data_IF_301655692378
#
_entry.id   IF_301655692378
#
_cell.length_a   1.000
_cell.length_b   1.000
_cell.length_c   1.000
_cell.angle_alpha   90.00
_cell.angle_beta   90.00
_cell.angle_gamma   90.00
#
_symmetry.space_group_name_H-M   'P 1'
#
loop_
_entity.id
_entity.type
_entity.pdbx_description
1 polymer ?
#
# COMPACT_ATOMS: atom_id res chain seq x y z
N UNK A 1 13.14 -35.45 -5.34
CA UNK A 1 12.12 -34.54 -6.16
C UNK A 1 12.38 -33.35 -5.57
N UNK A 2 12.46 -32.61 -6.14
CA UNK A 2 12.67 -30.83 -5.57
C UNK A 2 11.00 -30.28 -5.83
N UNK A 3 10.44 -29.87 -4.67
CA UNK A 3 9.86 -29.12 -4.36
C UNK A 3 9.44 -27.56 -3.89
N UNK A 4 9.02 -26.67 -4.06
CA UNK A 4 9.00 -25.12 -3.99
C UNK A 4 7.57 -25.10 -2.75
N UNK A 5 7.65 -25.55 -1.42
CA UNK A 5 6.31 -25.65 -1.13
C UNK A 5 6.29 -24.64 -0.10
N UNK A 6 7.27 -23.91 0.26
CA UNK A 6 7.56 -22.86 1.32
C UNK A 6 7.44 -21.60 0.52
N UNK A 7 7.74 -21.67 -0.80
CA UNK A 7 7.57 -19.86 -1.20
C UNK A 7 6.47 -18.92 -0.48
N UNK A 8 6.93 -18.24 -0.09
CA UNK A 8 6.01 -17.19 0.72
C UNK A 8 5.95 -16.04 -0.20
N UNK A 9 4.64 -15.66 -0.30
CA UNK A 9 4.51 -14.64 -0.65
C UNK A 9 4.47 -13.34 0.24
N UNK A 10 5.20 -11.77 -1.12
CA UNK A 10 5.11 -11.23 0.19
C UNK A 10 3.86 -10.20 0.70
N UNK A 11 3.55 -9.94 1.43
CA UNK A 11 2.19 -9.09 2.31
C UNK A 11 2.49 -7.77 1.92
N UNK A 12 1.80 -7.11 1.10
CA UNK A 12 1.67 -5.84 0.67
C UNK A 12 0.18 -4.95 1.31
N UNK A 13 0.69 -3.87 2.32
CA UNK A 13 -0.45 -3.05 2.33
C UNK A 13 -0.28 -1.55 1.38
N UNK A 14 -1.61 -1.29 0.57
CA UNK A 14 -1.32 -0.07 -0.11
C UNK A 14 -2.28 1.09 0.97
N UNK A 15 -1.42 1.96 1.26
CA UNK A 15 -2.05 3.31 1.65
C UNK A 15 -2.16 4.85 0.41
N UNK A 16 -3.55 4.82 0.50
CA UNK A 16 -3.85 5.93 -0.56
C UNK A 16 -4.60 4.89 -1.53
N UNK A 17 -5.19 4.29 -1.82
CA UNK A 17 -5.75 3.54 -2.96
C UNK A 17 -6.14 4.07 -3.87
N UNK A 18 -7.35 5.08 -3.55
CA UNK A 18 -8.41 5.61 -4.28
C UNK A 18 -7.55 6.89 -4.89
N UNK A 19 -5.93 7.25 -4.63
CA UNK A 19 -5.65 7.89 -5.45
C UNK A 19 -5.13 7.49 -7.00
N UNK A 20 -4.55 8.13 -7.71
CA UNK A 20 -3.95 7.74 -9.19
C UNK A 20 -3.33 6.30 -9.10
N UNK A 21 -1.84 6.94 -8.31
CA UNK A 21 -0.71 6.37 -7.87
C UNK A 21 -1.15 5.30 -7.14
N UNK A 22 -1.77 5.01 -6.08
CA UNK A 22 -1.89 3.73 -5.46
C UNK A 22 -3.25 3.05 -6.21
N UNK A 23 -4.23 3.50 -6.54
CA UNK A 23 -4.51 2.01 -7.69
C UNK A 23 -4.04 1.75 -8.59
N UNK A 24 -3.02 2.14 -9.62
CA UNK A 24 -2.40 1.85 -10.32
C UNK A 24 -1.33 0.78 -9.61
N UNK A 25 -0.90 0.96 -8.61
CA UNK A 25 -0.14 0.04 -8.03
C UNK A 25 -0.99 -1.15 -7.57
N UNK A 26 -2.16 -0.83 -6.83
CA UNK A 26 -3.14 -2.38 -6.83
C UNK A 26 -3.54 -3.40 -7.93
N UNK A 27 -3.65 -2.06 -9.11
CA UNK A 27 -4.03 -3.33 -10.56
C UNK A 27 -2.42 -4.45 -10.33
N UNK A 28 -1.35 -3.48 -10.21
CA UNK A 28 -0.48 -4.27 -11.20
C UNK A 28 -0.08 -5.15 -10.28
N UNK A 29 -0.12 -5.53 -9.31
CA UNK A 29 0.55 -5.80 -7.62
C UNK A 29 -0.70 -7.34 -7.59
N UNK A 30 -1.80 -6.76 -7.90
CA UNK A 30 -2.67 -7.81 -7.54
C UNK A 30 -2.45 -9.49 -8.63
N UNK A 31 -1.87 -8.97 -9.32
CA UNK A 31 -1.46 -9.50 -10.75
C UNK A 31 0.19 -10.35 -10.89
N UNK A 32 0.42 -9.99 -9.37
CA UNK A 32 1.71 -10.63 -9.59
C UNK A 32 1.38 -12.03 -8.52
N UNK A 33 2.34 -12.39 -8.74
CA UNK A 33 2.02 -14.27 -7.98
C UNK A 33 2.75 -14.37 -6.99
N UNK A 34 3.67 -13.55 -6.79
CA UNK A 34 4.06 -13.73 -5.43
C UNK A 34 3.58 -12.47 -4.66
N UNK A 35 2.78 -12.00 -4.34
CA UNK A 35 2.22 -10.62 -3.86
C UNK A 35 0.70 -10.93 -3.32
N UNK A 36 0.79 -10.52 -2.37
CA UNK A 36 -0.79 -10.77 -1.10
C UNK A 36 -0.94 -9.19 -1.07
N UNK A 37 -2.31 -8.83 -1.52
CA UNK A 37 -2.48 -8.05 -0.72
C UNK A 37 -3.15 -7.48 0.62
N UNK A 38 -2.62 -7.32 1.35
CA UNK A 38 -3.72 -7.76 2.93
C UNK A 38 -4.53 -6.45 2.92
N UNK A 39 -4.01 -5.37 2.64
CA UNK A 39 -4.95 -4.38 2.78
C UNK A 39 -4.83 -2.64 2.33
N UNK A 40 -6.14 -2.09 1.98
CA UNK A 40 -5.65 -1.44 0.83
C UNK A 40 -6.13 0.25 2.15
N UNK A 41 -5.93 1.31 2.10
CA UNK A 41 -6.40 2.26 2.42
C UNK A 41 -7.13 3.63 1.91
N UNK A 42 -8.09 4.18 2.57
CA UNK A 42 -8.37 5.39 1.94
C UNK A 42 -9.14 5.78 3.13
N UNK A 43 -8.96 7.11 3.33
CA UNK A 43 -9.58 7.85 4.11
C UNK A 43 -10.85 8.45 4.00
N UNK A 44 -11.22 8.50 2.65
CA UNK A 44 -12.18 9.16 2.09
C UNK A 44 -13.22 7.86 1.92
N UNK A 45 -12.95 7.44 1.99
CA UNK A 45 -14.16 5.80 1.53
C UNK A 45 -13.66 4.38 2.03
N UNK A 46 -13.16 4.90 3.25
CA UNK A 46 -13.07 3.28 4.59
C UNK A 46 -14.15 3.18 4.84
N UNK A 47 -14.52 2.16 4.51
CA UNK A 47 -16.04 1.29 5.19
C UNK A 47 -16.46 0.97 3.80
N UNK A 48 -16.64 1.11 2.53
CA UNK A 48 -16.86 0.38 1.36
C UNK A 48 -15.13 -0.24 0.91
N UNK A 49 -15.81 -1.10 -0.15
CA UNK A 49 -15.15 -2.19 -1.32
C UNK A 49 -14.74 -1.17 -2.62
N UNK A 50 -13.45 -1.61 -2.99
CA UNK A 50 -12.54 -0.44 -3.84
C UNK A 50 -14.04 -0.71 -5.15
N UNK A 51 -14.44 -1.98 -5.14
CA UNK A 51 -15.55 -1.92 -6.50
C UNK A 51 -16.32 -0.90 -6.18
N UNK A 52 -16.57 -0.40 -5.23
CA UNK A 52 -17.77 0.61 -5.27
C UNK A 52 -17.37 1.94 -5.77
N UNK A 53 -16.17 2.23 -5.28
CA UNK A 53 -15.43 3.51 -5.56
C UNK A 53 -15.09 3.62 -6.86
N UNK A 54 -14.47 2.59 -7.68
CA UNK A 54 -13.89 2.05 -9.03
C UNK A 54 -14.38 0.47 -9.80
N UNK A 55 -15.95 0.59 -9.85
CA UNK A 55 -16.17 -0.31 -10.78
C UNK A 55 -15.35 -1.51 -11.61
N UNK A 56 -15.36 -2.52 -11.01
CA UNK A 56 -14.37 -3.67 -11.73
C UNK A 56 -14.10 -4.85 -11.13
N UNK A 57 -12.90 -5.38 -11.65
CA UNK A 57 -12.65 -6.75 -11.07
C UNK A 57 -11.80 -6.59 -9.65
N UNK A 58 -11.68 -5.44 -9.37
CA UNK A 58 -10.85 -5.51 -7.71
C UNK A 58 -11.87 -4.89 -6.83
N UNK A 59 -12.17 -6.42 -5.90
CA UNK A 59 -13.22 -5.86 -4.96
C UNK A 59 -12.28 -5.65 -3.63
N UNK A 60 -11.72 -5.05 -2.61
CA UNK A 60 -10.30 -4.48 -1.77
C UNK A 60 -11.27 -4.19 -0.98
N UNK A 61 -11.54 -4.76 -0.13
CA UNK A 61 -12.07 -3.54 1.29
C UNK A 61 -11.19 -2.59 2.08
N UNK A 62 -11.40 -1.37 1.60
CA UNK A 62 -11.39 -0.17 1.83
C UNK A 62 -10.99 0.27 3.89
N UNK A 63 -9.95 0.31 4.31
CA UNK A 63 -9.86 0.91 5.95
C UNK A 63 -9.25 2.11 5.97
N UNK A 64 -9.58 2.86 6.76
CA UNK A 64 -8.98 4.34 7.37
C UNK A 64 -7.54 3.29 7.31
N UNK A 65 -6.65 4.42 7.30
CA UNK A 65 -4.92 4.17 7.98
C UNK A 65 -4.64 3.87 9.63
N UNK A 66 -5.52 4.56 10.46
CA UNK A 66 -5.46 3.96 11.66
C UNK A 66 -6.13 2.59 12.24
N UNK A 67 -6.60 2.14 11.25
CA UNK A 67 -7.43 0.60 11.31
C UNK A 67 -6.16 -0.23 10.70
N UNK A 68 -5.34 -0.08 9.68
CA UNK A 68 -4.67 -0.75 8.79
C UNK A 68 -3.67 -1.53 9.65
N UNK A 69 -3.63 -2.83 9.20
CA UNK A 69 -2.98 -4.06 10.15
C UNK A 69 -1.24 -4.04 9.65
N UNK A 70 -0.41 -2.70 10.05
CA UNK A 70 0.79 -2.87 9.64
C UNK A 70 2.10 -3.99 10.23
N UNK A 71 1.66 -4.67 11.19
CA UNK A 71 2.00 -5.34 12.06
C UNK A 71 2.03 -6.79 10.27
N UNK A 72 1.23 -6.64 10.20
CA UNK A 72 0.49 -8.37 8.71
C UNK A 72 1.22 -8.08 7.49
N UNK A 73 2.17 -6.78 7.45
CA UNK A 73 2.27 -6.42 6.41
C UNK A 73 4.53 -6.81 5.97
N UNK A 74 4.81 -7.38 4.77
CA UNK A 74 6.01 -7.09 5.13
C UNK A 74 6.36 -5.94 4.11
N UNK A 75 5.88 -5.41 3.19
CA UNK A 75 5.94 -3.85 2.79
C UNK A 75 4.85 -2.84 3.11
N UNK A 76 4.82 -2.03 3.01
CA UNK A 76 3.86 -0.72 3.14
C UNK A 76 3.74 0.26 1.46
N UNK A 77 3.19 0.33 1.09
CA UNK A 77 3.07 1.45 0.18
C UNK A 77 2.32 2.48 0.01
N UNK A 78 3.27 3.47 0.20
CA UNK A 78 2.62 4.96 -0.03
C UNK A 78 2.15 5.74 -1.05
N UNK A 79 1.02 5.83 -1.39
CA UNK A 79 0.60 6.73 -2.05
C UNK A 79 -0.38 7.96 -1.89
N UNK A 80 0.29 8.62 -0.74
CA UNK A 80 -0.57 9.37 0.57
C UNK A 80 -0.40 10.85 -0.50
N UNK A 81 -1.34 12.06 -0.08
CA UNK A 81 -0.92 13.52 -0.20
C UNK A 81 -0.07 14.01 0.65
N UNK A 82 0.58 14.86 0.13
CA UNK A 82 1.41 15.97 0.63
C UNK A 82 1.33 15.62 1.97
N UNK A 83 2.61 15.65 2.92
CA UNK A 83 2.34 16.09 4.70
C UNK A 83 2.14 14.87 5.25
N UNK A 84 1.12 13.18 4.58
CA UNK A 84 0.74 12.59 5.04
C UNK A 84 1.81 11.38 5.51
N UNK A 85 2.44 11.26 4.45
CA UNK A 85 3.22 9.86 4.01
C UNK A 85 4.48 9.86 5.37
N UNK A 86 4.87 10.71 5.66
CA UNK A 86 5.75 10.83 6.73
C UNK A 86 5.14 9.97 7.90
N UNK A 87 4.31 10.54 8.61
CA UNK A 87 3.55 10.21 9.96
C UNK A 87 3.34 8.72 9.69
N UNK A 88 2.89 8.17 8.35
CA UNK A 88 2.26 6.86 8.30
C UNK A 88 3.44 5.83 7.87
N UNK A 89 4.88 6.49 7.43
CA UNK A 89 5.88 5.73 7.45
C UNK A 89 6.23 5.40 8.26
N UNK A 90 6.63 5.97 9.89
CA UNK A 90 7.01 6.05 11.19
C UNK A 90 6.13 4.74 11.63
N UNK A 91 4.47 4.64 11.54
CA UNK A 91 3.78 3.70 11.51
C UNK A 91 3.74 2.16 11.18
N UNK A 92 4.11 2.48 9.93
CA UNK A 92 4.04 1.18 9.37
C UNK A 92 5.73 0.62 9.57
N UNK A 93 7.09 1.29 9.42
CA UNK A 93 8.04 0.97 10.09
C UNK A 93 8.36 0.42 11.63
N UNK A 94 7.76 1.23 12.74
CA UNK A 94 7.44 0.95 14.16
C UNK A 94 6.59 -0.96 13.63
N UNK A 95 5.88 -0.79 12.89
CA UNK A 95 5.35 -2.05 13.26
C UNK A 95 5.87 -3.34 12.30
N UNK A 96 7.27 -2.90 12.02
CA UNK A 96 8.22 -3.76 10.91
C UNK A 96 8.50 -4.18 10.06
N UNK A 97 7.12 -3.15 9.08
CA UNK A 97 6.90 -3.01 7.56
C UNK A 97 8.20 -2.47 7.21
N UNK A 98 8.91 -2.55 5.63
CA UNK A 98 9.29 -1.95 4.86
C UNK A 98 8.50 -0.93 4.13
N UNK A 99 8.65 0.42 3.56
CA UNK A 99 8.41 1.20 3.51
C UNK A 99 9.09 1.43 1.94
N UNK A 100 8.11 1.88 1.20
CA UNK A 100 7.79 2.35 -0.40
C UNK A 100 7.12 3.42 -0.39
N UNK A 101 7.83 4.56 -0.60
CA UNK A 101 6.86 5.48 -0.99
C UNK A 101 7.13 6.24 -2.24
N UNK A 102 5.93 6.65 -2.68
CA UNK A 102 5.69 7.18 -3.86
C UNK A 102 4.53 8.98 -3.85
N UNK A 103 4.82 9.31 -2.15
CA UNK A 103 4.19 10.53 -2.13
C UNK A 103 5.64 11.67 -2.46
N UNK A 104 5.29 12.98 -2.45
CA UNK A 104 6.34 13.96 -2.33
C UNK A 104 7.10 14.07 -1.24
N UNK A 105 6.84 13.59 -0.21
CA UNK A 105 6.78 14.19 0.94
C UNK A 105 8.70 13.72 1.02
N UNK A 106 9.32 12.69 0.86
CA UNK A 106 10.78 11.98 0.71
C UNK A 106 11.80 12.59 -0.68
N UNK A 107 10.75 13.54 -1.18
CA UNK A 107 11.65 13.45 -2.27
C UNK A 107 12.72 14.89 -2.23
N UNK A 108 13.31 15.15 -2.87
CA UNK A 108 14.62 16.19 -2.75
C UNK A 108 14.47 17.37 -3.46
N UNK A 109 14.30 18.50 -2.51
CA UNK A 109 13.55 19.86 -3.48
C UNK A 109 14.94 20.29 -4.30
N UNK A 110 16.24 20.29 -4.09
CA UNK A 110 16.67 20.94 -5.74
C UNK A 110 17.42 19.81 -6.77
N UNK A 111 17.78 20.64 -7.51
CA UNK A 111 18.25 19.81 -8.80
C UNK A 111 19.31 19.18 -8.28
N UNK A 112 20.35 19.66 -7.00
CA UNK A 112 21.31 19.12 -6.74
C UNK A 112 21.67 18.04 -6.02
N UNK A 113 20.76 17.34 -5.30
CA UNK A 113 20.08 16.37 -4.60
C UNK A 113 19.80 15.22 -5.29
N UNK A 114 19.17 15.44 -6.65
CA UNK A 114 18.86 14.41 -7.74
C UNK A 114 19.31 13.69 -7.79
#
# INVERSE_FOLDING_TARGET
LYEVKDKQMVRVGICGVTGYAGYEALRWLRRHRDVQIVFATSESQAGKSLAEVYPGPLDTPLVAVDDAPFDQVDVALLALPHGAAARVAVKALAAGAKVVDFSADFRLNTPETY
#
